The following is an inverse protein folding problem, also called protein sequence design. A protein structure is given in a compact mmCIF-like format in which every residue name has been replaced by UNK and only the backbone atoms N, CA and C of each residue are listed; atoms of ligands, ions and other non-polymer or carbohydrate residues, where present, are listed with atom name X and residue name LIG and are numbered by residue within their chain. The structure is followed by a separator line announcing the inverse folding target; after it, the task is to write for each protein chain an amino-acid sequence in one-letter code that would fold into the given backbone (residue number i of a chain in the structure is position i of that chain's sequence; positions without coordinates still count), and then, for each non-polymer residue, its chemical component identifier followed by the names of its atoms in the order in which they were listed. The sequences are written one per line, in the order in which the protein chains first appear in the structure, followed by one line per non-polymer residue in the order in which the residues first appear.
data_IF_281215907438
#
_entry.id   IF_281215907438
#
_cell.length_a   1.000
_cell.length_b   1.000
_cell.length_c   1.000
_cell.angle_alpha   90.00
_cell.angle_beta   90.00
_cell.angle_gamma   90.00
#
_symmetry.space_group_name_H-M   'P 1'
#
loop_
_entity.id
_entity.type
_entity.pdbx_description
1 polymer ?
#
# COMPACT_ATOMS: atom_id res chain seq x y z
N UNK A 1 15.95 -64.77 13.47
CA UNK A 1 15.49 -64.57 11.64
C UNK A 1 14.98 -63.24 12.28
N UNK A 2 15.66 -62.03 11.89
CA UNK A 2 14.36 -60.71 12.53
C UNK A 2 14.41 -59.74 11.34
N UNK A 3 13.04 -59.52 10.84
CA UNK A 3 12.49 -58.77 9.82
C UNK A 3 12.40 -57.42 10.03
N UNK A 4 13.11 -56.60 9.27
CA UNK A 4 13.65 -55.10 9.50
C UNK A 4 11.98 -54.80 8.08
N UNK A 5 11.74 -54.30 9.49
CA UNK A 5 10.41 -53.21 8.29
C UNK A 5 10.93 -51.94 7.74
N UNK A 6 11.55 -51.70 6.53
CA UNK A 6 11.58 -50.22 6.04
C UNK A 6 10.50 -49.56 6.18
N UNK A 7 10.23 -48.62 6.88
CA UNK A 7 8.95 -47.69 6.40
C UNK A 7 9.72 -46.41 5.49
N UNK A 8 9.05 -45.88 4.48
CA UNK A 8 9.79 -45.20 3.65
C UNK A 8 9.10 -44.15 4.06
N UNK A 9 9.15 -43.00 4.63
CA UNK A 9 8.36 -41.74 4.64
C UNK A 9 8.18 -41.04 3.21
N UNK A 10 7.97 -41.28 2.43
CA UNK A 10 7.69 -40.16 1.13
C UNK A 10 7.33 -38.42 1.76
N UNK A 11 7.71 -38.12 1.77
CA UNK A 11 7.80 -36.65 1.96
C UNK A 11 7.04 -35.66 0.84
N UNK A 12 6.22 -35.28 0.68
CA UNK A 12 5.90 -34.38 -0.12
C UNK A 12 5.99 -33.24 0.12
N UNK A 13 7.40 -32.75 -0.53
CA UNK A 13 7.52 -31.54 -0.89
C UNK A 13 6.72 -30.78 -1.33
N UNK A 14 5.72 -29.74 -0.66
CA UNK A 14 5.20 -28.87 -1.62
C UNK A 14 5.52 -27.61 -1.74
N UNK A 15 6.29 -27.54 -3.06
CA UNK A 15 6.85 -26.44 -3.20
C UNK A 15 6.08 -25.29 -3.72
N UNK A 16 5.51 -24.73 -2.92
CA UNK A 16 4.89 -23.29 -2.90
C UNK A 16 5.40 -22.33 -3.71
N UNK A 17 5.59 -22.23 -4.93
CA UNK A 17 5.82 -21.06 -6.48
C UNK A 17 5.23 -20.44 -5.55
N UNK A 18 5.63 -19.41 -5.06
CA UNK A 18 5.74 -17.66 -4.76
C UNK A 18 5.98 -17.31 -5.95
N UNK A 19 4.69 -16.90 -6.73
CA UNK A 19 4.45 -15.74 -8.06
C UNK A 19 5.09 -14.51 -7.18
N UNK A 20 6.32 -14.51 -7.70
CA UNK A 20 6.79 -13.17 -7.82
C UNK A 20 6.26 -11.99 -8.65
N UNK A 21 5.12 -11.39 -7.57
CA UNK A 21 4.17 -10.02 -7.99
C UNK A 21 4.95 -9.21 -8.64
N UNK A 22 5.35 -8.84 -9.69
CA UNK A 22 6.26 -7.78 -10.49
C UNK A 22 5.26 -6.69 -10.49
N UNK A 23 6.30 -5.47 -9.58
CA UNK A 23 5.33 -4.30 -9.32
C UNK A 23 4.89 -3.90 -10.40
N UNK A 24 3.53 -3.35 -10.68
CA UNK A 24 3.10 -3.06 -11.82
C UNK A 24 3.18 -1.27 -12.29
N UNK A 25 3.21 -0.41 -11.13
CA UNK A 25 3.05 1.05 -10.73
C UNK A 25 4.24 0.77 -9.44
N UNK A 26 4.59 2.10 -9.70
CA UNK A 26 5.52 3.05 -8.59
C UNK A 26 4.96 4.15 -8.39
N UNK A 27 5.03 5.11 -7.07
CA UNK A 27 4.88 6.22 -6.92
C UNK A 27 5.78 7.10 -5.78
N UNK A 28 5.81 8.17 -5.82
CA UNK A 28 7.51 8.97 -4.86
C UNK A 28 6.61 10.46 -5.00
N UNK A 29 7.00 10.51 -3.41
CA UNK A 29 6.59 11.91 -3.89
C UNK A 29 8.01 12.49 -2.15
N UNK A 30 7.77 13.49 -2.35
CA UNK A 30 9.17 14.32 -1.37
C UNK A 30 8.67 15.44 -0.78
N UNK A 31 8.85 16.22 -0.07
CA UNK A 31 8.58 17.45 0.64
C UNK A 31 7.45 17.58 0.68
N UNK A 32 6.78 16.46 1.27
CA UNK A 32 5.49 16.43 1.70
C UNK A 32 5.06 17.07 2.90
N UNK A 33 4.58 18.10 3.30
CA UNK A 33 4.19 18.63 4.91
C UNK A 33 3.38 18.00 6.01
N UNK A 34 3.83 17.32 6.75
CA UNK A 34 3.91 16.59 7.61
C UNK A 34 3.29 17.00 9.21
N UNK A 35 2.15 16.49 9.83
CA UNK A 35 1.78 16.92 10.98
C UNK A 35 1.66 16.42 12.06
N UNK A 36 1.60 15.65 13.28
CA UNK A 36 1.37 14.33 14.53
C UNK A 36 0.84 15.26 15.35
N UNK A 37 -0.50 14.53 15.94
CA UNK A 37 -1.18 15.24 16.90
C UNK A 37 -1.42 14.03 18.24
N UNK A 38 -0.87 14.69 19.66
CA UNK A 38 -0.55 13.12 20.28
C UNK A 38 -2.00 12.77 20.89
N UNK A 39 -2.59 13.97 21.41
CA UNK A 39 -3.94 13.62 21.83
C UNK A 39 -5.08 12.86 21.24
N UNK A 40 -4.83 12.44 19.61
CA UNK A 40 -6.03 11.30 19.19
C UNK A 40 -4.90 10.23 18.33
N UNK A 41 -3.08 10.56 18.60
CA UNK A 41 -2.71 9.72 17.59
C UNK A 41 -2.38 9.83 16.03
N UNK A 42 -2.96 11.06 15.94
CA UNK A 42 -3.33 11.42 14.38
C UNK A 42 -1.81 11.25 13.28
N UNK A 43 -1.57 11.46 12.48
CA UNK A 43 -0.32 11.63 11.62
C UNK A 43 -0.42 11.92 9.97
N UNK A 44 -0.61 12.80 9.57
CA UNK A 44 -1.03 13.18 8.55
C UNK A 44 -0.28 13.86 7.77
N UNK A 45 -0.12 13.99 6.35
CA UNK A 45 0.88 14.64 5.52
C UNK A 45 -0.12 14.64 3.83
N UNK A 46 0.47 16.11 3.77
CA UNK A 46 -0.22 16.75 2.64
C UNK A 46 0.56 17.81 1.30
N UNK A 47 0.53 17.55 0.39
CA UNK A 47 1.43 18.34 -0.83
C UNK A 47 1.41 19.69 -0.21
N UNK A 48 2.42 20.49 -0.01
CA UNK A 48 3.12 21.40 0.34
C UNK A 48 3.41 22.46 -1.16
N UNK A 49 3.46 23.72 -0.90
CA UNK A 49 4.22 24.12 -2.29
C UNK A 49 5.47 23.84 -2.90
N UNK A 50 6.45 23.26 -2.43
CA UNK A 50 6.97 22.54 -2.54
C UNK A 50 7.24 20.48 -2.66
N UNK A 51 6.38 20.57 -2.67
CA UNK A 51 6.09 18.92 -2.73
C UNK A 51 6.27 18.68 -4.16
N UNK A 52 7.23 17.58 -4.53
CA UNK A 52 7.89 16.91 -5.70
C UNK A 52 6.95 15.39 -6.05
N UNK A 53 6.74 14.88 -7.55
CA UNK A 53 6.58 13.41 -7.22
C UNK A 53 6.52 12.90 -8.74
N UNK A 54 6.41 11.85 -8.17
CA UNK A 54 5.67 11.15 -9.95
C UNK A 54 4.88 9.72 -9.49
N UNK A 55 3.92 9.61 -10.27
CA UNK A 55 3.53 7.91 -10.31
C UNK A 55 3.35 7.53 -11.61
N UNK A 56 4.42 6.53 -11.81
CA UNK A 56 4.66 5.72 -12.74
C UNK A 56 4.04 4.22 -13.21
N UNK A 57 3.42 3.94 -14.40
CA UNK A 57 3.08 2.71 -14.45
C UNK A 57 4.41 1.91 -15.44
N UNK A 58 5.05 0.77 -14.30
CA UNK A 58 5.59 -0.01 -14.90
C UNK A 58 5.39 -1.04 -15.99
N UNK A 59 4.06 -1.75 -15.89
CA UNK A 59 3.36 -2.55 -16.66
C UNK A 59 2.95 -1.84 -18.21
N UNK A 60 3.29 -2.02 -19.12
CA UNK A 60 3.24 -2.09 -20.71
C UNK A 60 1.59 -2.06 -20.63
N UNK A 61 1.17 -1.02 -21.98
CA UNK A 61 1.99 0.46 -21.83
C UNK A 61 2.31 1.11 -20.94
N UNK A 62 3.65 1.46 -20.39
CA UNK A 62 4.45 2.52 -19.75
C UNK A 62 3.68 3.51 -19.64
N UNK A 63 4.40 4.70 -18.23
CA UNK A 63 4.27 6.02 -18.79
C UNK A 63 4.14 6.76 -17.40
N UNK A 64 4.23 8.03 -17.02
CA UNK A 64 4.83 8.45 -15.68
C UNK A 64 3.78 9.98 -15.77
N UNK A 65 3.09 9.81 -14.82
CA UNK A 65 2.39 11.63 -14.29
C UNK A 65 3.30 12.07 -13.17
N UNK A 66 3.85 13.13 -13.62
CA UNK A 66 4.63 14.25 -13.26
C UNK A 66 4.10 15.33 -12.39
N UNK A 67 5.00 15.00 -10.99
CA UNK A 67 3.98 16.22 -10.07
C UNK A 67 5.35 17.10 -9.72
N UNK A 68 5.20 18.46 -10.32
CA UNK A 68 6.21 19.34 -10.25
C UNK A 68 6.26 20.06 -9.21
N UNK A 69 7.55 20.47 -8.36
CA UNK A 69 7.63 21.58 -6.96
C UNK A 69 6.45 22.05 -7.35
N UNK A 70 5.33 22.38 -6.35
CA UNK A 70 4.42 23.60 -5.68
C UNK A 70 3.23 23.08 -6.47
N UNK A 71 3.17 22.20 -7.28
CA UNK A 71 2.00 21.57 -7.44
C UNK A 71 1.06 21.27 -6.05
N UNK A 72 0.02 22.14 -5.82
CA UNK A 72 -0.86 21.96 -4.44
C UNK A 72 -2.25 22.15 -4.79
N UNK A 73 -3.03 21.20 -3.64
CA UNK A 73 -4.22 21.02 -3.94
C UNK A 73 -5.24 21.93 -4.08
N UNK A 74 -5.24 22.94 -5.46
CA UNK A 74 -6.10 23.69 -5.74
C UNK A 74 -7.49 23.16 -6.42
N UNK A 75 -7.69 21.61 -5.73
CA UNK A 75 -8.20 20.72 -6.31
C UNK A 75 -8.21 20.10 -7.80
N UNK A 76 -7.17 20.05 -8.17
CA UNK A 76 -6.20 19.29 -9.67
C UNK A 76 -5.51 18.48 -9.38
N UNK A 77 -5.04 18.55 -8.53
CA UNK A 77 -3.65 17.21 -8.26
C UNK A 77 -2.74 17.56 -6.76
N UNK A 78 -2.83 16.36 -6.09
CA UNK A 78 -2.58 16.47 -4.81
C UNK A 78 -1.83 15.09 -4.65
N UNK A 79 -1.28 14.46 -3.00
CA UNK A 79 -1.13 13.96 -2.40
C UNK A 79 -1.49 14.21 -0.74
N UNK A 80 -1.95 13.34 -0.23
CA UNK A 80 -2.49 13.08 0.87
C UNK A 80 -2.32 11.86 1.24
N UNK A 81 -1.84 11.67 2.97
CA UNK A 81 -2.28 10.57 4.04
C UNK A 81 -2.76 10.79 5.01
N UNK A 82 -3.37 9.64 5.95
CA UNK A 82 -3.58 9.99 7.20
C UNK A 82 -3.46 8.36 7.72
N UNK A 83 -2.91 8.63 9.54
CA UNK A 83 -2.35 7.37 9.96
C UNK A 83 -2.59 7.46 10.94
N UNK A 84 -3.23 6.55 11.91
CA UNK A 84 -3.42 6.54 13.20
C UNK A 84 -2.12 5.96 13.58
N UNK A 85 -1.55 5.98 14.36
CA UNK A 85 -0.20 6.03 15.15
C UNK A 85 -0.72 5.64 16.33
N UNK A 86 0.00 4.22 17.04
CA UNK A 86 -0.36 3.66 18.39
C UNK A 86 0.90 2.82 18.95
N UNK A 87 1.54 3.65 19.59
CA UNK A 87 2.70 3.00 20.18
C UNK A 87 2.85 1.84 20.71
N UNK A 88 3.52 1.12 20.57
CA UNK A 88 3.74 -0.21 20.51
C UNK A 88 5.43 -0.74 21.61
N UNK A 89 6.13 0.78 21.45
CA UNK A 89 7.33 0.25 22.47
C UNK A 89 7.60 1.63 22.75
N UNK A 90 8.98 2.22 23.14
CA UNK A 90 9.45 3.40 23.38
C UNK A 90 9.94 3.74 21.74
N UNK A 91 10.26 3.07 21.08
CA UNK A 91 11.01 3.89 19.52
C UNK A 91 10.28 2.74 18.69
N UNK A 92 8.86 2.28 18.55
CA UNK A 92 7.92 1.50 17.90
C UNK A 92 6.80 1.71 17.86
N UNK A 93 5.76 2.10 16.54
CA UNK A 93 4.34 2.33 16.65
C UNK A 93 4.09 1.35 15.94
N UNK A 94 2.54 0.98 15.89
CA UNK A 94 1.97 0.75 14.70
C UNK A 94 1.12 2.25 14.10
N UNK A 95 1.02 2.06 12.65
CA UNK A 95 0.51 2.73 11.78
C UNK A 95 -0.49 2.03 10.95
N UNK A 96 -1.60 3.08 11.16
CA UNK A 96 -3.30 2.67 9.87
C UNK A 96 -3.69 3.57 9.24
N UNK A 97 -3.78 3.66 8.24
CA UNK A 97 -5.20 4.79 7.55
C UNK A 97 -4.86 4.11 6.10
N UNK A 98 -4.80 5.68 5.51
CA UNK A 98 -5.30 5.51 4.26
C UNK A 98 -3.91 6.75 3.41
N UNK A 99 -4.02 6.50 1.71
CA UNK A 99 -3.35 7.80 1.27
C UNK A 99 -4.43 7.90 -0.25
N UNK A 100 -4.26 9.37 -0.54
CA UNK A 100 -5.04 9.43 -1.65
C UNK A 100 -4.11 10.09 -3.12
N UNK A 101 -3.53 9.90 -4.09
CA UNK A 101 -3.52 11.00 -5.45
C UNK A 101 -4.00 11.44 -5.86
N UNK A 102 -4.69 12.36 -6.45
CA UNK A 102 -5.48 13.36 -7.13
C UNK A 102 -4.46 13.94 -8.29
N UNK A 103 -5.06 13.27 -9.61
CA UNK A 103 -4.71 13.94 -10.70
C UNK A 103 -5.09 15.37 -11.18
N UNK A 104 -4.64 15.56 -12.36
CA UNK A 104 -5.17 17.40 -12.77
C UNK A 104 -6.33 17.11 -13.48
N UNK A 105 -7.27 15.95 -13.40
CA UNK A 105 -8.69 15.91 -13.90
C UNK A 105 -9.48 15.61 -12.61
N UNK A 106 -9.17 15.22 -11.29
CA UNK A 106 -9.49 14.96 -10.26
C UNK A 106 -9.68 13.23 -10.12
N UNK A 107 -9.12 12.38 -10.77
CA UNK A 107 -9.08 10.94 -10.95
C UNK A 107 -8.23 10.57 -9.64
N UNK A 108 -8.54 9.58 -8.85
CA UNK A 108 -7.90 9.22 -7.67
C UNK A 108 -7.04 8.04 -7.79
N UNK A 109 -5.87 7.78 -7.06
CA UNK A 109 -5.24 6.34 -6.74
C UNK A 109 -5.31 6.30 -5.38
N UNK A 110 -5.71 5.80 -4.68
CA UNK A 110 -6.20 5.32 -3.23
C UNK A 110 -6.18 4.31 -2.81
N UNK A 111 -5.56 3.85 -1.27
CA UNK A 111 -5.42 2.38 -0.95
C UNK A 111 -4.85 2.72 0.94
N UNK A 112 -5.37 1.74 1.58
CA UNK A 112 -5.03 1.50 2.55
C UNK A 112 -3.71 1.39 3.03
N UNK A 113 -3.43 1.88 4.07
CA UNK A 113 -1.57 1.82 4.58
C UNK A 113 -1.71 1.20 5.66
N UNK A 114 -1.17 0.00 6.76
CA UNK A 114 -0.66 -0.64 7.33
C UNK A 114 0.69 -1.05 7.88
N UNK A 115 1.24 -1.06 8.74
CA UNK A 115 2.73 -1.07 9.18
C UNK A 115 3.33 -0.33 10.20
N UNK A 116 4.47 -0.61 10.30
CA UNK A 116 5.18 -0.10 11.58
C UNK A 116 6.10 1.35 11.46
N UNK A 117 6.02 2.08 12.49
CA UNK A 117 6.87 3.41 12.25
C UNK A 117 8.38 2.52 13.64
N UNK A 118 9.57 3.18 13.15
CA UNK A 118 10.59 3.02 14.12
C UNK A 118 11.23 4.32 14.19
N UNK A 119 12.16 4.49 15.19
CA UNK A 119 12.81 5.49 15.39
C UNK A 119 14.34 4.94 14.46
N UNK A 120 15.12 5.54 13.74
CA UNK A 120 16.10 5.42 13.16
C UNK A 120 17.27 6.69 13.79
N UNK A 121 18.07 5.70 14.12
CA UNK A 121 19.40 6.25 14.44
C UNK A 121 19.07 7.29 15.72
N UNK A 122 18.21 7.49 16.04
CA UNK A 122 17.94 8.16 17.06
C UNK A 122 17.47 9.58 16.81
N UNK A 123 17.04 10.19 15.97
CA UNK A 123 16.66 11.28 15.11
C UNK A 123 15.37 11.41 14.44
N UNK A 124 15.43 10.61 13.46
CA UNK A 124 14.58 9.89 12.04
C UNK A 124 13.87 8.86 12.64
N UNK A 125 12.51 9.62 11.94
CA UNK A 125 11.25 7.93 11.76
C UNK A 125 11.20 7.68 10.85
N UNK A 126 11.52 6.24 10.70
CA UNK A 126 11.14 5.58 9.06
C UNK A 126 9.70 4.56 9.54
N UNK A 127 8.85 4.97 8.59
CA UNK A 127 7.73 3.63 8.13
C UNK A 127 7.83 2.70 7.44
N UNK A 128 8.12 1.25 7.29
CA UNK A 128 7.65 0.32 6.76
C UNK A 128 6.33 -0.34 6.78
N UNK A 129 5.46 -0.44 5.60
CA UNK A 129 3.93 -0.91 5.20
C UNK A 129 3.76 -1.48 4.43
N UNK A 130 2.54 -2.15 4.22
CA UNK A 130 1.90 -3.08 3.57
C UNK A 130 0.56 -2.02 2.98
N UNK A 131 0.25 -2.01 1.25
CA UNK A 131 -0.89 -1.68 1.23
C UNK A 131 -1.84 -2.84 0.31
N UNK A 132 -3.22 -2.26 0.82
CA UNK A 132 -3.77 -2.97 0.34
C UNK A 132 -5.53 -2.10 -0.43
N UNK A 133 -6.24 -2.76 -1.07
CA UNK A 133 -7.28 -2.14 -1.53
C UNK A 133 -7.06 -1.32 -2.38
N UNK A 134 -6.12 -1.03 -3.31
CA UNK A 134 -5.52 0.19 -4.29
C UNK A 134 -6.25 -0.12 -5.43
N UNK A 135 -6.83 1.05 -5.34
CA UNK A 135 -7.81 1.52 -6.59
C UNK A 135 -7.26 2.80 -7.42
N UNK A 136 -7.85 2.69 -9.07
CA UNK A 136 -8.37 3.94 -9.50
C UNK A 136 -9.40 4.01 -9.65
N UNK A 137 -10.02 5.80 -9.46
CA UNK A 137 -11.61 6.27 -9.30
C UNK A 137 -10.76 7.17 -10.65
N UNK A 138 -11.85 6.82 -12.11
CA UNK A 138 -11.89 7.37 -12.66
C UNK A 138 -13.06 7.98 -12.99
N UNK A 139 -13.31 9.66 -12.83
CA UNK A 139 -14.32 10.27 -12.52
C UNK A 139 -14.66 11.26 -13.99
N UNK A 140 -13.57 11.67 -15.01
CA UNK A 140 -13.97 11.74 -16.18
C UNK A 140 -13.89 10.85 -16.96
N UNK A 141 -13.85 9.82 -17.34
CA UNK A 141 -14.45 8.36 -17.83
C UNK A 141 -13.21 8.19 -19.09
N UNK A 142 -12.32 8.66 -19.20
CA UNK A 142 -11.05 8.91 -20.60
C UNK A 142 -10.17 7.43 -20.24
N UNK A 143 -9.97 6.54 -19.00
CA UNK A 143 -9.15 5.78 -18.57
C UNK A 143 -8.07 6.43 -18.22
N UNK A 144 -7.92 7.39 -18.20
CA UNK A 144 -5.99 7.96 -17.86
C UNK A 144 -5.88 8.95 -16.38
N UNK A 145 -4.29 8.66 -16.75
CA UNK A 145 -4.36 9.27 -15.02
C UNK A 145 -3.16 10.38 -15.47
N UNK A 146 -3.18 11.37 -15.41
CA UNK A 146 -2.48 12.55 -15.72
C UNK A 146 -1.98 13.53 -14.56
N UNK A 147 -0.79 13.95 -15.01
CA UNK A 147 0.50 14.39 -14.39
C UNK A 147 -0.37 15.92 -14.28
N UNK A 148 -0.03 16.88 -13.54
CA UNK A 148 -0.28 18.17 -13.44
C UNK A 148 0.47 18.85 -14.39
N UNK A 149 2.19 18.56 -14.12
CA UNK A 149 2.85 19.42 -15.11
C UNK A 149 3.06 18.67 -16.30
N UNK A 150 3.28 17.02 -16.39
CA UNK A 150 3.10 16.25 -17.87
C UNK A 150 3.00 14.77 -17.51
N UNK A 151 2.37 13.95 -18.73
CA UNK A 151 3.43 13.01 -18.89
C UNK A 151 1.60 12.05 -18.40
N UNK A 152 0.90 11.04 -18.79
CA UNK A 152 -0.28 10.37 -18.37
C UNK A 152 0.67 8.61 -18.54
N UNK A 153 -0.61 7.88 -18.33
CA UNK A 153 -0.82 6.37 -18.66
C UNK A 153 -1.92 6.30 -18.26
N UNK A 154 -2.36 4.86 -18.67
CA UNK A 154 -3.80 4.48 -18.85
C UNK A 154 -3.96 3.70 -17.54
N UNK A 155 -5.08 3.38 -16.78
CA UNK A 155 -5.56 3.18 -15.76
C UNK A 155 -5.97 1.78 -15.69
N UNK A 156 -5.73 0.87 -16.85
CA UNK A 156 -6.07 -0.58 -16.81
C UNK A 156 -5.06 -1.29 -16.51
N UNK A 157 -4.69 -1.29 -15.64
CA UNK A 157 -3.84 -2.23 -14.76
C UNK A 157 -4.08 -3.59 -14.63
N UNK A 158 -2.95 -4.71 -15.70
CA UNK A 158 -3.44 -5.82 -15.18
C UNK A 158 -3.26 -6.81 -13.62
N UNK A 159 -4.50 -7.07 -13.77
CA UNK A 159 -5.68 -8.00 -12.93
C UNK A 159 -6.22 -7.24 -12.38
N UNK A 160 -7.00 -6.07 -13.03
CA UNK A 160 -8.45 -5.72 -12.94
C UNK A 160 -8.81 -4.39 -11.21
N UNK A 161 -7.65 -5.03 -10.03
CA UNK A 161 -7.63 -4.05 -9.05
C UNK A 161 -9.15 -4.94 -8.16
N UNK A 162 -9.52 -4.63 -6.89
CA UNK A 162 -7.91 -3.75 -6.45
C UNK A 162 -6.55 -4.58 -5.87
N UNK A 163 -5.50 -3.76 -6.06
CA UNK A 163 -4.48 -4.15 -5.90
C UNK A 163 -3.50 -4.11 -4.30
N UNK A 164 -2.64 -4.83 -4.40
CA UNK A 164 -1.76 -4.52 -3.09
C UNK A 164 -0.70 -3.83 -3.38
N UNK A 165 0.47 -3.87 -2.00
CA UNK A 165 1.60 -3.01 -2.47
C UNK A 165 2.08 -2.93 -1.24
N UNK A 166 3.38 -1.84 -1.07
CA UNK A 166 4.05 -1.64 0.03
C UNK A 166 4.45 -0.29 -0.37
N UNK A 167 4.12 0.27 0.77
CA UNK A 167 4.93 1.72 1.20
C UNK A 167 6.53 1.10 1.38
N UNK A 168 7.64 1.12 0.62
CA UNK A 168 8.89 0.85 0.78
C UNK A 168 9.52 2.38 1.49
N UNK A 169 9.13 3.44 1.33
CA UNK A 169 9.62 4.19 2.13
C UNK A 169 9.01 5.38 2.69
N UNK A 170 8.92 5.88 3.99
CA UNK A 170 8.11 6.93 4.72
C UNK A 170 9.21 7.29 5.47
N UNK A 171 9.48 8.05 5.39
CA UNK A 171 10.58 8.90 6.09
C UNK A 171 9.90 10.42 7.09
N UNK A 172 10.43 10.59 8.01
CA UNK A 172 10.52 12.24 8.76
C UNK A 172 11.34 12.23 9.26
N UNK A 173 12.28 13.20 9.47
CA UNK A 173 12.98 14.11 9.63
C UNK A 173 13.40 15.16 10.69
N UNK A 174 14.37 15.00 12.18
CA UNK A 174 14.15 16.08 12.85
C UNK A 174 12.67 16.14 13.49
N UNK A 175 12.26 15.20 14.40
CA UNK A 175 10.46 14.94 15.07
C UNK A 175 10.88 15.45 15.94
N UNK A 176 12.19 15.51 16.86
CA UNK A 176 12.60 16.17 17.58
C UNK A 176 12.11 15.03 18.67
N UNK A 177 11.60 14.06 18.58
CA UNK A 177 11.24 12.63 19.35
C UNK A 177 10.64 11.85 18.49
N UNK A 178 10.22 10.58 19.01
CA UNK A 178 9.28 9.92 19.06
C UNK A 178 7.75 9.74 18.92
N UNK A 179 6.75 10.51 18.39
CA UNK A 179 5.26 10.47 18.74
C UNK A 179 5.29 10.92 20.07
N UNK A 180 6.78 11.76 20.73
CA UNK A 180 6.34 12.27 22.19
C UNK A 180 5.73 13.62 22.24
N UNK A 181 5.50 14.13 21.28
CA UNK A 181 4.81 15.50 21.27
C UNK A 181 4.24 15.78 19.38
N UNK A 182 3.44 17.01 19.82
CA UNK A 182 2.99 17.49 18.20
C UNK A 182 4.18 17.88 17.86
N UNK A 183 3.85 17.77 16.46
CA UNK A 183 4.62 18.37 15.19
C UNK A 183 3.83 18.90 13.77
N UNK A 184 4.36 20.26 13.40
CA UNK A 184 4.05 20.44 12.05
C UNK A 184 4.74 20.90 11.31
N UNK A 185 4.51 20.94 9.87
CA UNK A 185 5.64 21.64 9.12
C UNK A 185 7.02 20.63 8.50
N UNK A 186 6.95 19.22 8.89
CA UNK A 186 7.88 18.91 8.92
C UNK A 186 7.53 17.81 7.25
N UNK A 187 9.19 17.75 7.09
CA UNK A 187 9.47 17.83 5.47
C UNK A 187 9.36 15.92 5.60
N UNK A 188 8.25 15.35 4.86
CA UNK A 188 7.99 14.09 4.71
C UNK A 188 8.78 13.50 3.22
N UNK A 189 8.92 12.13 3.49
CA UNK A 189 9.19 11.35 2.16
C UNK A 189 8.74 10.24 1.91
N UNK A 190 7.63 10.02 1.04
CA UNK A 190 7.27 9.11 0.99
C UNK A 190 7.30 7.96 -0.25
N UNK A 191 7.30 7.07 -0.61
CA UNK A 191 7.20 5.86 -1.90
C UNK A 191 6.50 4.87 -1.92
N UNK A 192 5.88 4.31 -2.86
CA UNK A 192 5.53 2.83 -2.34
C UNK A 192 5.44 2.29 -3.76
N UNK A 193 5.04 1.21 -3.91
CA UNK A 193 4.90 0.31 -5.45
C UNK A 193 3.44 -0.54 -5.14
N UNK A 194 2.52 -0.93 -5.87
CA UNK A 194 1.74 -1.39 -6.54
C UNK A 194 1.61 -3.14 -7.29
N UNK A 195 1.41 -4.02 -6.72
CA UNK A 195 1.51 -5.23 -7.36
C UNK A 195 0.35 -5.55 -7.71
N UNK A 196 -0.34 -6.17 -8.34
CA UNK A 196 -1.39 -7.36 -8.81
C UNK A 196 -0.99 -7.64 -7.60
N UNK A 197 -3.04 -7.85 -6.71
CA UNK A 197 -3.13 -8.63 -5.80
C UNK A 197 -3.55 -10.11 -5.86
N UNK A 198 -3.11 -11.09 -5.13
CA UNK A 198 -2.63 -12.42 -5.20
C UNK A 198 -4.02 -12.96 -5.48
N UNK A 199 -4.06 -13.50 -6.87
CA UNK A 199 -4.95 -14.58 -7.15
C UNK A 199 -5.69 -15.22 -6.05
N UNK A 200 -7.17 -15.19 -5.83
CA UNK A 200 -7.87 -15.69 -5.10
C UNK A 200 -7.97 -17.41 -5.00
N UNK A 201 -6.97 -17.90 -4.55
CA UNK A 201 -7.57 -19.81 -4.80
C UNK A 201 -8.97 -19.89 -4.28
N UNK A 202 -9.32 -20.53 -5.53
CA UNK A 202 -10.86 -21.41 -5.52
C UNK A 202 -10.69 -22.13 -3.90
N UNK A 203 -11.90 -21.11 -2.96
CA UNK A 203 -12.06 -22.26 -1.68
C UNK A 203 -12.59 -23.79 -2.07
N UNK A 204 -11.72 -24.73 -1.85
CA UNK A 204 -12.26 -25.98 -2.21
C UNK A 204 -13.31 -26.10 -1.29
N UNK A 205 -14.80 -26.21 -1.81
CA UNK A 205 -15.98 -26.78 -1.46
C UNK A 205 -15.91 -27.86 -1.06
N UNK A 206 -15.71 -27.47 1.01
CA UNK A 206 -15.66 -28.97 1.65
C UNK A 206 -16.91 -29.67 0.80
N UNK A 207 -17.01 -30.74 0.69
CA UNK A 207 -18.00 -31.32 0.30
C UNK A 207 -18.93 -31.78 1.57
N UNK A 208 -20.27 -31.01 1.18
CA UNK A 208 -21.19 -31.71 1.66
C UNK A 208 -21.52 -33.47 2.02
N UNK A 209 -21.13 -33.67 3.43
CA UNK A 209 -21.36 -34.86 3.40
C UNK A 209 -23.32 -35.01 3.40
N UNK A 210 -23.64 -35.65 2.36
CA UNK A 210 -25.02 -36.23 2.41
C UNK A 210 -25.32 -36.69 3.13
N UNK A 211 -27.00 -36.25 3.43
CA UNK A 211 -27.12 -36.69 4.64
C UNK A 211 -28.06 -38.38 4.76
N UNK A 212 -27.73 -39.19 5.23
CA UNK A 212 -28.11 -40.55 5.23
C UNK A 212 -29.78 -40.91 4.96
N UNK A 213 -29.99 -41.31 3.96
CA UNK A 213 -31.36 -41.82 2.70
C UNK A 213 -32.18 -42.81 4.05
N UNK A 214 -32.96 -42.02 4.90
CA UNK A 214 -33.70 -43.04 5.55
C UNK A 214 -34.78 -43.99 4.54
N UNK A 215 -34.14 -45.34 4.92
CA UNK A 215 -35.06 -46.42 3.84
C UNK A 215 -36.50 -46.27 4.92
N UNK A 216 -37.45 -46.43 4.33
CA UNK A 216 -38.90 -46.41 5.18
C UNK A 216 -39.44 -48.05 4.73
N UNK A 217 -39.31 -48.86 5.96
CA UNK A 217 -39.68 -50.16 5.83
C UNK A 217 -41.69 -49.76 5.70
N UNK A 218 -42.13 -50.71 4.94
CA UNK A 218 -43.10 -51.01 4.60
C UNK A 218 -44.42 -52.46 5.33
#
# INVERSE_FOLDING_TARGET
MGRNMLIAAAGLAATATVANAQAILTFGFTDVDSAFTVSDGSFSGVSSSITSGDVTRLAAPGGTAVFDPGFVGTGASDFSFDLDVMLTGADTADGNGSFTIVDVHGETLTGDINGEFSLIGGASIGFLGTLSNVVFSDVSGDGTFDGPTSGSFGTDLPGGGPFSGAVVQLFLDDTGGFFDSDFDGISTQVSGLVVPAPARQPQKRQGGKEPPTQSREV
#
